data_IF_165737151650
#
_entry.id   IF_165737151650
#
_cell.length_a   1.000
_cell.length_b   1.000
_cell.length_c   1.000
_cell.angle_alpha   90.00
_cell.angle_beta   90.00
_cell.angle_gamma   90.00
#
_symmetry.space_group_name_H-M   'P 1'
#
loop_
_entity.id
_entity.type
_entity.pdbx_description
1 polymer ?
#
# COMPACT_ATOMS: atom_id res chain seq x y z
N UNK A 1 -5.81 5.05 5.43
CA UNK A 1 -6.17 4.62 6.16
C UNK A 1 -6.85 3.71 6.96
N UNK A 2 -6.48 2.49 6.82
CA UNK A 2 -7.74 1.49 6.81
C UNK A 2 -7.82 0.83 8.51
N UNK A 3 -8.47 2.01 9.37
CA UNK A 3 -8.67 1.88 10.85
C UNK A 3 -10.45 1.52 10.50
N UNK A 4 -11.09 1.18 9.38
CA UNK A 4 -12.58 0.38 9.75
C UNK A 4 -12.48 -0.17 11.44
N UNK A 5 -14.08 0.12 12.16
CA UNK A 5 -13.92 -0.12 13.75
C UNK A 5 -13.42 -1.16 14.33
N UNK A 6 -12.13 -1.10 14.93
CA UNK A 6 -12.16 -1.97 15.40
C UNK A 6 -12.64 -2.78 16.58
N UNK A 7 -13.14 -1.84 17.29
CA UNK A 7 -13.74 -1.98 18.33
C UNK A 7 -14.91 -3.32 18.27
N UNK A 8 -16.14 -3.12 17.13
CA UNK A 8 -17.00 -4.00 17.19
C UNK A 8 -16.28 -5.57 16.62
N UNK A 9 -14.88 -5.52 16.18
CA UNK A 9 -14.33 -6.88 15.86
C UNK A 9 -13.83 -7.58 17.55
N UNK A 10 -13.27 -6.84 17.89
CA UNK A 10 -12.73 -6.90 19.43
C UNK A 10 -13.52 -7.56 20.18
N UNK A 11 -15.09 -6.90 20.42
CA UNK A 11 -16.26 -7.67 21.26
C UNK A 11 -16.50 -8.67 20.77
N UNK A 12 -16.51 -8.95 19.28
CA UNK A 12 -17.00 -10.65 19.05
C UNK A 12 -16.31 -11.21 19.22
N UNK A 13 -14.72 -11.10 19.22
CA UNK A 13 -14.11 -12.42 19.50
C UNK A 13 -13.62 -12.66 20.98
N UNK A 14 -13.72 -11.24 21.62
CA UNK A 14 -13.94 -11.53 23.30
C UNK A 14 -15.45 -11.83 23.63
N UNK A 15 -16.66 -11.65 23.42
CA UNK A 15 -17.69 -12.16 23.33
C UNK A 15 -18.26 -13.79 22.45
N UNK A 16 -17.74 -14.24 22.09
CA UNK A 16 -18.26 -14.73 20.27
C UNK A 16 -18.74 -15.98 21.09
N UNK A 17 -18.59 -16.85 22.70
CA UNK A 17 -19.77 -17.49 22.59
C UNK A 17 -20.98 -17.39 23.12
N UNK A 18 -20.79 -15.93 23.14
CA UNK A 18 -22.57 -15.27 24.25
C UNK A 18 -23.35 -14.59 22.53
N UNK A 19 -21.98 -13.75 21.47
CA UNK A 19 -22.56 -13.70 20.39
C UNK A 19 -23.21 -14.85 19.42
N UNK A 20 -22.61 -15.89 19.70
CA UNK A 20 -23.21 -16.68 18.90
C UNK A 20 -23.91 -17.63 19.00
N UNK A 21 -24.54 -17.92 20.72
CA UNK A 21 -25.26 -18.42 21.53
C UNK A 21 -26.80 -17.42 21.83
N UNK A 22 -26.01 -16.29 22.33
CA UNK A 22 -27.44 -15.56 22.39
C UNK A 22 -27.95 -14.74 21.36
N UNK A 23 -26.85 -14.25 20.86
CA UNK A 23 -27.09 -12.85 20.20
C UNK A 23 -27.31 -13.01 18.38
N UNK A 24 -27.20 -14.00 17.84
CA UNK A 24 -27.01 -14.49 16.88
C UNK A 24 -29.05 -15.14 16.31
N UNK A 25 -29.16 -14.34 15.30
CA UNK A 25 -31.13 -14.53 14.68
C UNK A 25 -31.02 -16.06 14.11
N UNK A 26 -29.75 -16.29 13.42
CA UNK A 26 -29.77 -17.17 12.31
C UNK A 26 -29.47 -19.19 12.97
N UNK A 27 -29.54 -18.67 14.63
CA UNK A 27 -29.04 -19.95 15.03
C UNK A 27 -30.00 -21.25 14.82
N UNK A 28 -31.11 -21.15 14.25
CA UNK A 28 -32.30 -22.53 13.84
C UNK A 28 -31.64 -22.92 12.38
N UNK A 29 -30.99 -21.86 11.78
CA UNK A 29 -30.48 -22.55 10.17
C UNK A 29 -28.96 -22.92 10.44
N UNK A 30 -28.43 -23.54 10.70
CA UNK A 30 -26.91 -24.54 11.05
C UNK A 30 -26.24 -24.70 9.86
N UNK A 31 -27.06 -24.93 8.64
CA UNK A 31 -26.25 -24.64 7.25
C UNK A 31 -25.60 -23.66 6.40
N UNK A 32 -26.10 -22.45 7.54
CA UNK A 32 -25.91 -20.75 7.36
C UNK A 32 -24.56 -21.32 8.03
N UNK A 33 -23.68 -21.70 8.60
CA UNK A 33 -22.75 -21.22 9.32
C UNK A 33 -22.07 -19.92 10.05
N UNK A 34 -23.56 -19.47 10.44
CA UNK A 34 -23.52 -17.84 10.98
C UNK A 34 -22.58 -17.17 11.87
N UNK A 35 -22.92 -18.37 13.09
CA UNK A 35 -21.77 -18.31 14.14
C UNK A 35 -22.01 -16.78 14.80
N UNK A 36 -22.81 -16.06 14.91
CA UNK A 36 -23.23 -14.81 15.50
C UNK A 36 -22.70 -13.42 14.48
N UNK A 37 -22.11 -13.43 13.03
CA UNK A 37 -21.35 -12.82 12.38
C UNK A 37 -22.34 -11.77 11.96
N UNK A 38 -23.96 -12.22 11.87
CA UNK A 38 -25.17 -11.05 11.92
C UNK A 38 -25.03 -10.00 12.51
N UNK A 39 -24.94 -10.39 13.53
CA UNK A 39 -24.45 -9.01 14.90
C UNK A 39 -23.50 -8.32 14.38
N UNK A 40 -22.29 -8.97 14.34
CA UNK A 40 -21.24 -8.23 13.89
C UNK A 40 -21.11 -7.08 13.06
N UNK A 41 -21.96 -7.89 12.09
CA UNK A 41 -22.14 -7.09 10.39
C UNK A 41 -23.21 -5.73 11.09
N UNK A 42 -24.22 -5.50 11.65
CA UNK A 42 -25.48 -4.62 12.65
C UNK A 42 -24.02 -4.07 13.24
N UNK A 43 -23.19 -4.22 14.38
CA UNK A 43 -22.44 -3.69 14.85
C UNK A 43 -21.26 -2.41 14.04
N UNK A 44 -20.72 -3.42 12.75
CA UNK A 44 -20.04 -2.48 11.98
C UNK A 44 -20.63 -1.64 10.83
N UNK A 45 -21.80 -1.90 10.66
CA UNK A 45 -22.99 -0.97 9.85
C UNK A 45 -23.16 0.16 10.94
N UNK A 46 -23.77 -0.30 12.29
CA UNK A 46 -23.86 1.31 13.23
C UNK A 46 -22.16 2.13 13.13
N UNK A 47 -21.42 2.02 13.60
CA UNK A 47 -19.68 2.33 13.47
C UNK A 47 -19.56 2.79 12.21
N UNK A 48 -19.71 2.73 11.27
CA UNK A 48 -19.52 3.04 10.05
C UNK A 48 -20.54 4.56 9.54
N UNK A 49 -21.75 4.15 10.05
CA UNK A 49 -22.54 5.41 10.23
C UNK A 49 -22.75 6.41 10.54
N UNK A 50 -21.98 6.25 12.36
CA UNK A 50 -21.60 7.02 13.35
C UNK A 50 -20.34 8.32 13.30
N UNK A 51 -19.56 7.27 12.00
CA UNK A 51 -18.45 7.96 11.30
C UNK A 51 -19.27 9.20 9.99
N UNK A 52 -20.32 8.65 9.83
CA UNK A 52 -20.89 9.70 8.83
C UNK A 52 -20.89 11.39 9.50
N UNK A 53 -20.37 12.16 9.08
CA UNK A 53 -20.72 13.59 9.61
C UNK A 53 -22.11 13.53 8.89
N UNK A 54 -22.78 14.44 10.40
CA UNK A 54 -24.28 14.31 10.30
C UNK A 54 -24.95 15.53 9.46
N UNK A 55 -23.67 16.14 8.85
CA UNK A 55 -23.60 17.67 8.36
C UNK A 55 -23.01 17.73 6.35
N UNK A 56 -23.79 18.10 5.51
CA UNK A 56 -23.45 17.72 4.42
C UNK A 56 -21.69 19.32 4.10
N UNK A 57 -21.10 19.94 5.41
CA UNK A 57 -20.39 20.86 5.03
C UNK A 57 -18.69 21.13 5.60
N UNK A 58 -18.60 19.35 6.08
CA UNK A 58 -17.13 19.41 5.87
C UNK A 58 -16.72 18.13 5.26
N UNK A 59 -15.94 19.04 3.82
CA UNK A 59 -14.87 18.30 3.13
C UNK A 59 -14.11 18.01 4.28
N UNK A 60 -14.09 16.77 4.80
CA UNK A 60 -13.18 15.96 5.50
C UNK A 60 -12.15 15.76 4.44
N UNK A 61 -11.22 16.45 4.21
CA UNK A 61 -9.68 16.27 3.60
C UNK A 61 -9.14 14.85 4.42
N UNK A 62 -9.38 13.70 3.92
CA UNK A 62 -8.86 12.43 4.30
C UNK A 62 -7.31 12.94 3.93
N UNK A 63 -6.26 12.99 5.02
CA UNK A 63 -5.37 13.29 4.88
C UNK A 63 -4.54 12.16 3.95
N UNK A 64 -4.55 12.54 2.43
CA UNK A 64 -3.99 11.32 1.70
C UNK A 64 -2.26 11.27 2.50
N UNK A 65 -2.33 9.97 2.76
CA UNK A 65 -1.20 9.11 3.34
C UNK A 65 -0.15 9.01 1.97
N UNK A 66 0.80 9.88 1.37
CA UNK A 66 1.54 9.90 0.48
C UNK A 66 2.30 8.58 0.82
N UNK A 67 2.54 7.54 1.21
CA UNK A 67 3.28 6.43 1.22
C UNK A 67 4.53 6.77 0.00
N UNK A 68 4.99 7.57 0.89
CA UNK A 68 6.83 7.64 0.25
C UNK A 68 7.51 5.75 0.17
N UNK A 69 7.29 5.10 -0.69
CA UNK A 69 8.28 3.83 -1.11
C UNK A 69 9.48 4.58 -1.29
N UNK A 70 10.13 4.20 -0.34
CA UNK A 70 12.03 4.04 -0.64
C UNK A 70 12.42 2.63 -0.81
N UNK A 71 13.12 2.24 -1.65
CA UNK A 71 13.65 1.14 -2.06
C UNK A 71 15.53 1.69 -1.85
N UNK A 72 16.08 0.76 -1.25
CA UNK A 72 17.29 0.87 -1.24
C UNK A 72 17.99 0.68 -2.43
N UNK A 73 18.80 1.32 -2.86
CA UNK A 73 19.65 1.11 -4.15
C UNK A 73 21.11 0.09 -3.83
N UNK A 74 20.92 -0.88 -4.42
CA UNK A 74 21.90 -2.24 -3.89
C UNK A 74 23.50 -1.42 -4.41
N UNK A 75 24.41 -1.79 -4.13
CA UNK A 75 25.68 -1.62 -4.57
C UNK A 75 25.81 -2.13 -5.80
N UNK A 76 25.99 -1.39 -6.93
CA UNK A 76 26.99 -2.44 -8.39
C UNK A 76 28.29 -1.37 -8.01
N UNK A 77 29.27 -2.12 -9.10
CA UNK A 77 30.83 -1.81 -9.22
C UNK A 77 30.48 -1.53 -10.55
N UNK A 78 30.50 -0.58 -11.35
CA UNK A 78 31.10 0.05 -12.56
C UNK A 78 32.34 -0.52 -12.56
N UNK A 79 32.12 -1.12 -14.06
CA UNK A 79 33.78 -2.23 -14.10
C UNK A 79 33.66 -1.12 -15.65
N UNK A 80 34.47 -0.32 -16.11
CA UNK A 80 35.19 0.15 -17.31
C UNK A 80 35.64 -1.10 -18.21
N UNK A 81 34.86 -1.23 -19.42
CA UNK A 81 34.96 -1.80 -20.03
C UNK A 81 36.23 -1.34 -20.98
N UNK A 82 37.33 -1.29 -21.79
CA UNK A 82 38.71 -0.82 -21.52
C UNK A 82 39.01 -2.22 -23.19
N UNK A 83 37.76 -1.59 -24.02
CA UNK A 83 38.65 -1.85 -25.31
C UNK A 83 39.68 -1.15 -25.75
N UNK A 84 41.08 -2.54 -25.51
CA UNK A 84 42.23 -2.26 -26.17
C UNK A 84 42.53 -1.75 -27.60
N UNK A 85 42.44 -0.99 -28.43
CA UNK A 85 42.58 -0.99 -29.91
C UNK A 85 44.45 -0.90 -29.57
N UNK A 86 44.92 -1.68 -30.56
CA UNK A 86 46.64 -1.49 -30.83
C UNK A 86 46.74 -0.46 -31.20
N UNK A 87 47.91 0.25 -29.54
CA UNK A 87 48.99 1.67 -29.80
C UNK A 87 48.91 1.71 -31.61
N UNK A 88 48.51 3.28 -31.59
CA UNK A 88 49.46 4.22 -31.99
C UNK A 88 49.50 5.27 -31.03
N UNK A 89 50.47 6.13 -31.12
CA UNK A 89 50.63 7.18 -29.88
C UNK A 89 50.20 8.41 -30.65
N UNK A 90 48.82 8.37 -30.40
CA UNK A 90 48.47 9.99 -30.41
C UNK A 90 48.11 11.41 -29.70
N UNK A 91 49.40 12.25 -30.49
CA UNK A 91 49.50 13.46 -29.91
C UNK A 91 48.45 14.58 -29.90
N UNK A 92 47.19 13.84 -30.48
CA UNK A 92 45.67 14.59 -30.33
C UNK A 92 45.22 14.25 -28.85
N UNK A 93 44.91 15.53 -28.02
CA UNK A 93 44.29 15.57 -26.91
C UNK A 93 43.03 14.31 -26.88
N UNK A 94 42.97 13.64 -26.15
CA UNK A 94 42.19 12.37 -25.94
C UNK A 94 41.01 12.92 -24.40
N UNK A 95 39.83 13.05 -24.80
CA UNK A 95 38.60 13.54 -24.06
C UNK A 95 38.15 12.37 -23.12
N UNK A 96 38.85 11.58 -22.51
CA UNK A 96 38.99 10.48 -21.46
C UNK A 96 37.70 10.78 -20.59
N UNK A 97 36.73 12.07 -20.39
CA UNK A 97 35.13 12.29 -19.18
C UNK A 97 34.44 11.09 -20.10
N UNK A 98 34.23 10.30 -19.11
CA UNK A 98 32.74 9.75 -19.07
C UNK A 98 32.05 10.07 -18.18
N UNK A 99 30.48 10.33 -18.68
CA UNK A 99 29.67 10.82 -17.89
C UNK A 99 29.47 9.74 -16.73
N UNK A 100 29.30 9.75 -15.37
CA UNK A 100 28.93 9.17 -14.45
C UNK A 100 27.49 8.81 -14.75
N UNK A 101 27.42 8.15 -15.61
CA UNK A 101 25.69 7.96 -16.00
C UNK A 101 25.14 6.82 -14.70
N UNK A 102 24.21 8.14 -14.17
CA UNK A 102 23.49 7.79 -12.77
C UNK A 102 22.44 7.26 -13.36
N UNK A 103 21.91 5.91 -13.54
CA UNK A 103 20.89 4.98 -14.25
C UNK A 103 19.80 6.09 -13.75
N UNK A 104 19.67 6.71 -14.82
CA UNK A 104 18.25 7.62 -14.84
C UNK A 104 16.58 6.60 -14.59
N UNK A 105 16.54 6.90 -13.73
CA UNK A 105 14.98 5.74 -13.40
C UNK A 105 14.06 6.62 -13.79
N UNK A 106 14.05 7.80 -13.95
CA UNK A 106 12.89 8.43 -14.42
C UNK A 106 13.11 8.63 -15.90
N UNK A 107 12.56 8.32 -16.71
CA UNK A 107 12.27 8.61 -17.89
C UNK A 107 10.92 9.32 -18.37
N UNK A 108 10.28 10.43 -18.64
CA UNK A 108 8.76 10.81 -18.97
C UNK A 108 8.11 9.81 -19.60
N UNK A 109 6.85 9.17 -19.58
CA UNK A 109 6.18 8.24 -20.81
C UNK A 109 6.38 8.75 -22.10
N UNK A 110 7.03 7.85 -22.71
CA UNK A 110 7.64 7.77 -24.17
C UNK A 110 6.51 8.01 -25.29
N UNK A 111 4.98 8.03 -24.64
CA UNK A 111 4.26 7.44 -25.49
C UNK A 111 2.57 9.21 -25.22
N UNK A 112 2.28 9.94 -25.56
CA UNK A 112 1.67 10.40 -25.95
C UNK A 112 1.69 10.48 -27.47
N UNK A 113 0.51 9.95 -28.17
CA UNK A 113 -0.14 9.93 -29.09
C UNK A 113 1.17 9.42 -30.22
#
# INVERSE_FOLDING_TARGET
MLVKPILPVLEYVVNYEYISKVLCINKDKPKMQCNGKCHLMKELAKASDAEKPLSSDKKGTTPILDVLIFEEIKSFEIVPVCFGTKEKINPYYSNLYFHLNSTSVFHPPTFIS
#
